data_IF_816007307928
#
_entry.id   IF_816007307928
#
_cell.length_a   1.000
_cell.length_b   1.000
_cell.length_c   1.000
_cell.angle_alpha   90.00
_cell.angle_beta   90.00
_cell.angle_gamma   90.00
#
_symmetry.space_group_name_H-M   'P 1'
#
loop_
_entity.id
_entity.type
_entity.pdbx_description
1 polymer ?
#
# COMPACT_ATOMS: atom_id res chain seq x y z
N UNK A 1 -23.34 1.57 -16.08
CA UNK A 1 -24.63 1.63 -14.74
C UNK A 1 -24.02 3.08 -14.09
N UNK A 2 -25.09 3.59 -13.52
CA UNK A 2 -24.81 4.62 -12.72
C UNK A 2 -24.18 4.24 -11.49
N UNK A 3 -25.05 3.24 -10.69
CA UNK A 3 -23.84 2.62 -9.99
C UNK A 3 -22.93 2.00 -9.70
N UNK A 4 -22.36 1.93 -10.92
CA UNK A 4 -20.48 1.32 -10.71
C UNK A 4 -19.71 2.07 -9.92
N UNK A 5 -19.35 1.83 -9.01
CA UNK A 5 -18.19 2.75 -8.48
C UNK A 5 -17.15 2.10 -8.82
N UNK A 6 -15.90 3.12 -8.95
CA UNK A 6 -14.91 2.90 -9.54
C UNK A 6 -14.41 1.92 -8.22
N UNK A 7 -13.19 0.97 -8.39
CA UNK A 7 -13.35 0.04 -7.21
C UNK A 7 -11.63 0.46 -6.88
N UNK A 8 -11.47 0.68 -5.20
CA UNK A 8 -10.67 1.04 -4.70
C UNK A 8 -9.15 0.63 -5.55
N UNK A 9 -8.58 1.63 -5.77
CA UNK A 9 -7.10 0.98 -6.41
C UNK A 9 -6.11 0.86 -4.66
N UNK A 10 -5.02 -0.45 -4.84
CA UNK A 10 -4.19 -0.40 -3.55
C UNK A 10 -3.13 -0.56 -4.68
N UNK A 11 -1.96 0.27 -3.85
CA UNK A 11 -0.36 -0.54 -4.95
C UNK A 11 0.21 -1.03 -3.77
N UNK A 12 0.86 -2.21 -3.76
CA UNK A 12 1.44 -3.02 -2.97
C UNK A 12 2.80 -2.94 -3.39
N UNK A 13 4.05 -2.61 -2.41
CA UNK A 13 5.38 -2.21 -2.73
C UNK A 13 6.08 -3.02 -2.27
N UNK A 14 6.44 -4.35 -2.64
CA UNK A 14 7.25 -5.60 -2.38
C UNK A 14 8.06 -6.18 -3.17
N UNK A 15 9.10 -6.24 -2.83
CA UNK A 15 10.00 -7.05 -3.54
C UNK A 15 10.40 -8.60 -3.52
N UNK A 16 9.65 -9.23 -2.13
CA UNK A 16 9.99 -10.63 -2.32
C UNK A 16 8.34 -11.21 -2.51
N UNK A 17 8.39 -12.29 -3.84
CA UNK A 17 7.41 -13.09 -3.99
C UNK A 17 6.66 -13.75 -3.46
N UNK A 18 7.25 -14.31 -2.20
CA UNK A 18 6.21 -14.86 -1.08
C UNK A 18 5.28 -14.35 -1.02
N UNK A 19 5.62 -12.94 0.03
CA UNK A 19 5.02 -11.77 0.46
C UNK A 19 4.00 -11.21 -0.36
N UNK A 20 4.57 -11.05 -1.18
CA UNK A 20 3.74 -10.44 -2.24
C UNK A 20 2.33 -11.25 -2.61
N UNK A 21 2.68 -13.10 -3.18
CA UNK A 21 1.52 -13.62 -2.61
C UNK A 21 0.63 -14.06 -1.54
N UNK A 22 1.29 -13.82 -0.69
CA UNK A 22 0.29 -14.21 0.86
C UNK A 22 -0.33 -12.59 0.63
N UNK A 23 0.17 -11.39 0.70
CA UNK A 23 -0.81 -10.39 0.68
C UNK A 23 -1.54 -10.23 -0.39
N UNK A 24 -1.59 -10.23 -1.70
CA UNK A 24 -3.04 -10.47 -2.62
C UNK A 24 -3.68 -11.76 -1.74
N UNK A 25 -3.31 -12.75 -2.09
CA UNK A 25 -4.57 -13.66 -1.44
C UNK A 25 -5.01 -12.90 -0.12
N UNK A 26 -4.86 -12.56 0.36
CA UNK A 26 -5.09 -12.19 2.07
C UNK A 26 -6.06 -10.77 1.32
N UNK A 27 -5.49 -9.97 0.43
CA UNK A 27 -6.74 -8.92 0.32
C UNK A 27 -7.66 -9.65 -0.65
N UNK A 28 -7.82 -9.89 -1.77
CA UNK A 28 -8.36 -10.42 -2.89
C UNK A 28 -9.79 -11.51 -2.23
N UNK A 29 -9.29 -12.64 -1.39
CA UNK A 29 -9.93 -13.30 -1.03
C UNK A 29 -11.14 -12.72 0.10
N UNK A 30 -10.84 -11.66 0.57
CA UNK A 30 -11.41 -10.61 1.60
C UNK A 30 -12.24 -9.50 1.08
N UNK A 31 -12.36 -9.20 -0.18
CA UNK A 31 -12.92 -8.30 -1.12
C UNK A 31 -12.55 -8.45 -2.20
N UNK A 32 -13.82 -8.16 -2.91
CA UNK A 32 -14.25 -8.22 -4.53
C UNK A 32 -13.85 -7.18 -5.06
N UNK A 33 -13.88 -5.57 -4.45
CA UNK A 33 -14.26 -4.44 -5.15
C UNK A 33 -12.45 -3.98 -4.97
N UNK A 34 -11.58 -4.58 -5.01
CA UNK A 34 -10.47 -3.92 -5.15
C UNK A 34 -9.56 -4.23 -6.18
N UNK A 35 -9.23 -3.02 -6.83
CA UNK A 35 -7.44 -3.68 -7.82
C UNK A 35 -6.75 -3.27 -7.36
N UNK A 36 -6.08 -4.70 -7.47
CA UNK A 36 -4.40 -4.76 -6.60
C UNK A 36 -3.75 -4.35 -8.06
N UNK A 37 -2.76 -3.09 -7.14
CA UNK A 37 -1.51 -2.98 -8.11
C UNK A 37 -0.18 -3.52 -8.02
N UNK A 38 0.85 -4.46 -7.93
CA UNK A 38 1.49 -5.09 -7.58
C UNK A 38 3.15 -4.39 -8.26
N UNK A 39 4.34 -4.26 -7.33
CA UNK A 39 5.29 -3.46 -7.88
C UNK A 39 6.52 -3.88 -7.14
N UNK A 40 8.11 -4.38 -7.39
CA UNK A 40 8.67 -4.41 -6.86
C UNK A 40 9.96 -3.64 -6.17
N UNK A 41 9.58 -2.82 -6.24
CA UNK A 41 10.53 -1.82 -5.69
C UNK A 41 10.08 -0.21 -5.95
N UNK A 42 11.05 0.60 -5.20
CA UNK A 42 10.47 1.98 -5.09
C UNK A 42 10.47 3.02 -6.03
N UNK A 43 11.74 2.57 -7.16
CA UNK A 43 11.14 3.08 -8.48
C UNK A 43 10.30 2.45 -9.18
N UNK A 44 9.60 1.56 -9.00
CA UNK A 44 8.76 1.29 -10.14
C UNK A 44 7.60 1.94 -9.72
N UNK A 45 7.20 1.51 -8.28
CA UNK A 45 6.33 2.49 -7.86
C UNK A 45 5.97 3.78 -8.36
N UNK A 46 6.97 4.75 -7.91
CA UNK A 46 7.03 5.80 -8.65
C UNK A 46 6.60 6.31 -9.92
N UNK A 47 7.46 5.36 -10.86
CA UNK A 47 7.07 4.94 -12.19
C UNK A 47 5.48 5.13 -12.37
N UNK A 48 4.46 4.13 -11.49
CA UNK A 48 3.48 3.98 -11.68
C UNK A 48 2.88 5.34 -11.36
N UNK A 49 2.94 5.88 -10.09
CA UNK A 49 2.54 6.81 -9.47
C UNK A 49 2.43 8.10 -10.52
N UNK A 50 3.73 8.25 -11.28
CA UNK A 50 3.92 9.06 -12.20
C UNK A 50 3.00 8.96 -13.32
N UNK A 51 3.04 7.56 -14.18
CA UNK A 51 1.76 7.38 -14.75
C UNK A 51 -0.05 7.71 -14.52
N UNK A 52 -0.18 7.46 -13.22
CA UNK A 52 -1.35 7.69 -12.58
C UNK A 52 -1.89 9.38 -12.76
N UNK A 53 -0.48 10.03 -12.81
CA UNK A 53 -0.99 11.68 -12.45
C UNK A 53 -1.22 11.78 -13.97
N UNK A 54 -0.76 11.25 -15.02
CA UNK A 54 -0.72 11.62 -16.71
C UNK A 54 -1.70 10.84 -17.07
N UNK A 55 -2.50 9.42 -16.88
CA UNK A 55 -3.26 8.92 -17.11
C UNK A 55 -4.26 8.23 -16.22
N UNK A 56 -4.71 8.98 -15.42
CA UNK A 56 -5.67 7.40 -14.23
C UNK A 56 -7.13 6.70 -15.11
N UNK A 57 -7.45 6.81 -16.01
CA UNK A 57 -7.70 5.75 -17.07
C UNK A 57 -7.10 4.59 -16.86
N UNK A 58 -6.04 5.00 -17.39
CA UNK A 58 -5.04 3.64 -17.61
C UNK A 58 -4.15 2.58 -16.64
N UNK A 59 -4.13 3.76 -15.37
CA UNK A 59 -3.11 3.98 -14.56
C UNK A 59 -3.87 4.48 -13.06
N UNK A 60 -4.92 3.45 -13.00
CA UNK A 60 -5.96 4.30 -11.60
C UNK A 60 -4.93 4.65 -10.21
N UNK A 61 -5.00 6.24 -10.03
CA UNK A 61 -4.26 6.78 -8.73
C UNK A 61 -4.76 5.83 -7.41
N UNK A 62 -3.73 4.87 -6.68
CA UNK A 62 -4.00 4.19 -5.20
C UNK A 62 -4.90 5.08 -4.63
N UNK A 63 -5.88 4.59 -3.75
CA UNK A 63 -6.65 5.09 -2.85
C UNK A 63 -5.34 4.81 -1.41
N UNK A 64 -4.46 3.88 -1.07
CA UNK A 64 -3.63 3.15 -0.13
C UNK A 64 -2.38 2.82 -1.33
N UNK A 65 -1.38 2.96 -0.17
CA UNK A 65 0.08 2.27 -0.82
C UNK A 65 0.18 1.46 0.72
N UNK A 66 0.25 -0.05 0.11
CA UNK A 66 1.40 -0.50 1.22
C UNK A 66 2.45 -1.15 0.75
N UNK A 67 3.83 -0.90 2.03
CA UNK A 67 4.80 -0.38 1.84
C UNK A 67 5.72 -1.37 2.79
N UNK A 68 6.58 -1.84 1.87
CA UNK A 68 7.59 -2.73 2.68
C UNK A 68 8.97 -1.57 2.73
N UNK A 69 9.33 -1.41 3.99
CA UNK A 69 11.08 -0.93 4.22
C UNK A 69 11.96 -1.21 3.56
N UNK A 70 11.80 -2.59 3.84
CA UNK A 70 13.49 -3.58 3.33
C UNK A 70 13.52 -4.09 2.02
N UNK A 71 13.59 -3.29 1.20
CA UNK A 71 14.26 -3.57 -0.68
C UNK A 71 15.19 -2.86 -0.92
N UNK A 72 16.02 -4.01 -2.31
CA UNK A 72 17.17 -3.47 -2.57
C UNK A 72 17.09 -2.09 -3.69
N UNK A 73 18.40 -1.52 -3.58
CA UNK A 73 17.61 -0.31 -4.81
C UNK A 73 16.80 0.86 -3.40
N UNK A 74 16.10 1.78 -3.99
CA UNK A 74 15.21 2.85 -3.31
C UNK A 74 14.58 1.78 -2.34
N UNK A 75 14.74 2.13 -1.48
CA UNK A 75 14.11 1.19 -0.27
C UNK A 75 12.66 1.84 0.38
N UNK A 76 11.85 1.39 1.05
CA UNK A 76 10.78 1.91 1.60
C UNK A 76 10.60 3.27 2.13
N UNK A 77 11.62 3.86 2.58
CA UNK A 77 12.04 4.92 3.10
C UNK A 77 12.18 6.22 2.58
N UNK A 78 13.16 5.40 1.48
CA UNK A 78 13.36 7.05 0.61
C UNK A 78 11.70 7.29 -0.14
N UNK A 79 11.45 5.80 -0.89
CA UNK A 79 10.16 6.08 -1.67
C UNK A 79 9.05 6.81 -0.49
N UNK A 80 9.25 6.30 0.70
CA UNK A 80 7.71 7.26 1.52
C UNK A 80 8.05 8.99 1.83
N UNK A 81 9.38 9.34 1.99
CA UNK A 81 10.06 10.37 1.72
C UNK A 81 9.25 11.52 0.42
N UNK A 82 9.43 10.55 -0.80
CA UNK A 82 9.44 11.10 -1.73
C UNK A 82 8.09 11.72 -2.13
N UNK A 83 7.11 10.37 -1.30
CA UNK A 83 6.23 10.04 -1.72
C UNK A 83 5.33 11.51 -0.58
N UNK A 84 5.40 11.97 0.43
CA UNK A 84 5.05 12.40 1.65
C UNK A 84 5.70 14.18 1.31
N UNK A 85 6.58 14.02 0.67
CA UNK A 85 7.45 15.36 -0.13
C UNK A 85 6.46 16.33 -1.14
N UNK A 86 5.79 15.58 -2.22
CA UNK A 86 5.36 15.67 -3.12
C UNK A 86 3.64 16.38 -2.92
N UNK A 87 3.23 17.36 -3.19
CA UNK A 87 2.00 18.07 -3.17
C UNK A 87 0.98 17.31 -3.48
N UNK A 88 0.80 16.57 -4.56
CA UNK A 88 -0.22 15.80 -5.59
C UNK A 88 -0.14 14.70 -5.04
N UNK A 89 1.08 13.76 -4.40
CA UNK A 89 0.95 12.49 -4.07
C UNK A 89 1.01 12.29 -2.02
N UNK A 90 1.04 13.39 -1.76
CA UNK A 90 0.79 13.38 0.02
C UNK A 90 -0.57 12.73 0.53
N UNK A 91 -1.49 13.08 -0.02
CA UNK A 91 -2.39 12.51 0.26
C UNK A 91 -2.89 11.47 0.68
N UNK A 92 -1.88 10.52 -0.37
CA UNK A 92 -2.59 9.35 -0.50
C UNK A 92 -2.04 8.87 1.03
N UNK A 93 -2.75 8.01 1.29
CA UNK A 93 -2.41 7.05 2.91
C UNK A 93 -1.36 5.96 2.26
N UNK A 94 -0.28 5.92 3.39
CA UNK A 94 0.43 4.60 3.39
C UNK A 94 1.03 3.87 4.35
N UNK A 95 0.47 2.34 4.05
CA UNK A 95 0.57 1.54 5.71
C UNK A 95 1.84 0.88 5.36
N UNK A 96 2.36 1.11 6.05
CA UNK A 96 4.31 0.11 6.40
C UNK A 96 3.43 -1.40 6.49
N UNK A 97 4.24 -2.24 5.73
CA UNK A 97 4.15 -3.70 6.24
C UNK A 97 5.27 -4.13 6.00
N UNK A 98 6.30 -4.79 7.16
CA UNK A 98 7.98 -4.88 7.30
C UNK A 98 7.61 -5.68 8.16
N UNK A 99 9.19 -6.67 7.74
CA UNK A 99 9.33 -7.69 9.40
C UNK A 99 10.06 -6.91 10.38
N UNK A 100 10.21 -5.55 10.18
CA UNK A 100 10.93 -5.20 11.58
C UNK A 100 9.89 -4.46 12.47
N UNK A 101 10.36 -4.54 13.60
CA UNK A 101 9.56 -4.61 15.17
C UNK A 101 10.51 -3.13 15.58
N UNK A 102 11.64 -2.82 15.14
CA UNK A 102 12.52 -1.84 15.28
C UNK A 102 12.13 -0.82 15.82
N UNK A 103 12.20 -0.13 17.21
CA UNK A 103 10.77 0.98 17.29
C UNK A 103 11.56 2.29 16.58
N UNK A 104 12.64 2.36 16.42
CA UNK A 104 13.27 3.63 15.47
C UNK A 104 12.65 3.59 14.61
N UNK A 105 12.32 2.54 13.40
CA UNK A 105 11.69 2.44 12.23
C UNK A 105 10.21 2.81 12.45
N UNK A 106 9.55 2.68 13.42
CA UNK A 106 8.43 2.88 14.08
C UNK A 106 8.48 4.38 13.69
N UNK A 107 8.77 4.83 14.73
CA UNK A 107 9.31 6.24 15.30
C UNK A 107 9.37 7.03 13.78
N UNK A 108 10.50 6.72 13.01
CA UNK A 108 10.80 7.53 11.40
C UNK A 108 9.16 7.36 10.56
N UNK A 109 8.78 6.08 10.72
CA UNK A 109 7.90 6.46 9.18
C UNK A 109 6.55 7.08 9.77
N UNK A 110 6.42 7.36 11.38
CA UNK A 110 5.44 8.27 12.10
C UNK A 110 5.47 9.35 11.70
N UNK A 111 6.92 9.72 12.05
CA UNK A 111 7.10 11.47 11.28
C UNK A 111 7.49 11.56 9.99
N UNK A 112 7.53 10.75 9.01
CA UNK A 112 7.33 11.01 7.42
C UNK A 112 5.76 10.67 7.09
N UNK A 113 4.87 10.48 8.23
CA UNK A 113 3.02 10.76 7.78
C UNK A 113 2.93 9.49 7.26
N UNK A 114 3.46 8.34 7.75
CA UNK A 114 2.89 7.09 7.35
C UNK A 114 1.45 6.80 8.24
N UNK A 115 0.30 6.31 7.58
CA UNK A 115 -1.03 6.18 8.90
C UNK A 115 -1.17 4.69 9.00
N UNK A 116 -0.16 4.25 8.71
CA UNK A 116 -0.15 3.04 10.10
C UNK A 116 1.22 1.63 9.77
N UNK A 117 0.95 1.15 10.57
CA UNK A 117 2.75 0.58 10.19
C UNK A 117 2.13 -1.20 11.08
N UNK A 118 2.70 -2.19 10.04
CA UNK A 118 2.21 -3.50 10.37
C UNK A 118 3.42 -4.35 10.41
N UNK A 119 3.48 -4.54 11.29
CA UNK A 119 4.45 -6.17 11.13
C UNK A 119 3.95 -7.04 10.41
N UNK A 120 4.85 -7.75 9.96
CA UNK A 120 4.57 -8.80 9.26
C UNK A 120 4.78 -10.26 10.31
N UNK A 121 3.86 -11.46 10.53
CA UNK A 121 3.98 -12.19 11.11
C UNK A 121 4.81 -13.28 10.62
N UNK A 122 5.15 -14.03 11.65
CA UNK A 122 5.92 -15.34 10.61
C UNK A 122 4.38 -16.60 10.46
N UNK A 123 3.30 -16.14 11.32
CA UNK A 123 2.43 -17.17 10.83
C UNK A 123 1.54 -16.67 9.97
N UNK A 124 1.43 -17.65 8.85
CA UNK A 124 0.37 -17.46 7.75
C UNK A 124 -0.91 -17.17 8.27
N UNK A 125 -1.50 -17.86 8.94
CA UNK A 125 -3.02 -17.34 9.59
C UNK A 125 -2.98 -16.20 10.26
N UNK A 126 -2.05 -15.65 11.11
CA UNK A 126 -2.13 -14.06 11.69
C UNK A 126 -1.88 -13.28 10.56
N UNK A 127 -1.03 -13.09 10.01
CA UNK A 127 -0.74 -12.10 8.55
C UNK A 127 -2.02 -12.17 7.68
N UNK A 128 -2.69 -13.82 7.56
CA UNK A 128 -4.24 -13.32 6.92
C UNK A 128 -4.89 -12.18 7.55
N UNK A 129 -5.31 -12.97 9.02
CA UNK A 129 -5.89 -12.08 10.11
C UNK A 129 -6.00 -10.27 10.23
N UNK A 130 -4.95 -10.22 9.99
CA UNK A 130 -4.34 -9.07 10.03
C UNK A 130 -5.02 -8.20 8.94
N UNK A 131 -4.61 -8.68 7.38
CA UNK A 131 -5.22 -7.72 6.64
C UNK A 131 -6.24 -7.91 6.13
N UNK A 132 -7.09 -9.08 6.40
CA UNK A 132 -8.60 -8.79 6.95
C UNK A 132 -8.83 -7.56 7.60
N UNK A 133 -8.42 -7.51 9.01
CA UNK A 133 -8.93 -6.40 9.62
C UNK A 133 -8.73 -5.29 8.80
N UNK A 134 -7.50 -5.55 8.07
CA UNK A 134 -7.19 -4.00 7.39
C UNK A 134 -8.14 -3.63 6.46
N UNK A 135 -8.54 -4.63 5.59
CA UNK A 135 -9.26 -4.58 4.49
C UNK A 135 -10.66 -4.05 4.54
N UNK A 136 -11.07 -4.70 6.10
CA UNK A 136 -12.27 -4.23 6.65
C UNK A 136 -12.05 -2.44 6.80
N UNK A 137 -11.41 -2.15 7.34
CA UNK A 137 -11.28 -1.00 7.84
C UNK A 137 -11.04 0.31 6.85
N UNK A 138 -10.30 0.13 5.73
CA UNK A 138 -9.77 0.71 4.50
C UNK A 138 -11.05 0.52 3.14
N UNK A 139 -11.51 -0.47 3.12
CA UNK A 139 -12.81 -0.64 2.27
C UNK A 139 -14.50 -0.63 2.48
N UNK A 140 -14.73 -1.00 3.68
CA UNK A 140 -15.69 -1.27 4.29
C UNK A 140 -15.95 0.07 5.56
N UNK A 141 -15.33 0.43 6.40
CA UNK A 141 -15.28 1.21 7.39
C UNK A 141 -14.80 2.56 7.06
N UNK A 142 -13.82 3.09 6.51
CA UNK A 142 -13.54 4.28 5.96
C UNK A 142 -14.05 5.20 4.87
N UNK A 143 -13.89 5.89 5.05
CA UNK A 143 -14.31 6.82 3.50
C UNK A 143 -13.01 7.55 2.72
N UNK A 144 -12.52 6.76 1.77
CA UNK A 144 -11.56 6.71 0.60
C UNK A 144 -11.79 8.17 0.19
N UNK A 145 -10.81 8.34 -0.32
CA UNK A 145 -10.58 9.66 -1.53
C UNK A 145 -10.68 8.86 -2.62
N UNK A 146 -11.57 9.28 -3.79
CA UNK A 146 -12.06 8.77 -4.88
C UNK A 146 -12.09 9.65 -5.82
N UNK A 147 -10.84 9.67 -6.08
CA UNK A 147 -10.36 10.45 -7.80
C UNK A 147 -10.33 9.87 -9.18
#
# INVERSE_FOLDING_TARGET
MENERKKATVLLVEDEPGDQKLIETAILSNNNGVNLKIVSSGEEALDYLQLSMKDSRQYPRPGLILLDLNMPGMGGREFLRIVKADDELCSIPVVIVTTSDFEGDIEECYARHAAGYIQKSASPQEFNDTFKKLTRYWFSTSVMLNR
#
